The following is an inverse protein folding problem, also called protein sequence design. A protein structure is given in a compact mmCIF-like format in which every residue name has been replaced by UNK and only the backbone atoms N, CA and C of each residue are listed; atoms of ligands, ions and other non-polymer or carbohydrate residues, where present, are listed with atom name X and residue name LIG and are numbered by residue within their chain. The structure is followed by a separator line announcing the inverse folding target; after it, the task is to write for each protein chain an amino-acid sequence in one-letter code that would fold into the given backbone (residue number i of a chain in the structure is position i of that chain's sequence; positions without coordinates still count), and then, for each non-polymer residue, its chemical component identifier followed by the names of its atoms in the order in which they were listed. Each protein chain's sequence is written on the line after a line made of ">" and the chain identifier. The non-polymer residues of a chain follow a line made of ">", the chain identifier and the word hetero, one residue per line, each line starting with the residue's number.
data_IF_687062774028
#
_entry.id   IF_687062774028
#
_cell.length_a   1.000
_cell.length_b   1.000
_cell.length_c   1.000
_cell.angle_alpha   90.00
_cell.angle_beta   90.00
_cell.angle_gamma   90.00
#
_symmetry.space_group_name_H-M   'P 1'
#
loop_
_entity.id
_entity.type
_entity.pdbx_description
1 polymer ?
#
# COMPACT_ATOMS: atom_id res chain seq x y z
N UNK A 1 -13.97 4.76 -5.62
CA UNK A 1 -12.73 4.31 -6.00
C UNK A 1 -11.35 3.87 -5.20
N UNK A 2 -11.20 2.46 -5.01
CA UNK A 2 -10.19 2.31 -3.90
C UNK A 2 -9.18 3.21 -4.62
N UNK A 3 -8.13 3.39 -3.73
CA UNK A 3 -6.81 4.01 -4.17
C UNK A 3 -5.62 2.92 -4.58
N UNK A 4 -5.45 1.95 -5.53
CA UNK A 4 -4.58 1.59 -5.53
C UNK A 4 -3.18 1.38 -4.87
N UNK A 5 -2.89 2.35 -5.02
CA UNK A 5 -1.64 3.13 -4.22
C UNK A 5 -1.61 2.62 -3.16
N UNK A 6 -2.17 2.31 -2.34
CA UNK A 6 -2.76 1.88 -0.74
C UNK A 6 -3.26 0.58 -0.58
N UNK A 7 -1.92 0.02 0.46
CA UNK A 7 -1.97 -1.10 0.22
C UNK A 7 -2.81 -1.14 2.20
N UNK A 8 -3.76 -1.72 2.22
CA UNK A 8 -4.17 -1.83 3.22
C UNK A 8 -4.21 -3.34 4.14
N UNK A 9 -3.42 -3.58 4.46
CA UNK A 9 -3.50 -5.21 5.16
C UNK A 9 -3.07 -5.35 6.06
N UNK A 10 -3.73 -6.44 7.12
CA UNK A 10 -3.67 -6.98 8.68
C UNK A 10 -2.69 -7.72 8.59
N UNK A 11 -1.71 -7.72 9.75
CA UNK A 11 -0.68 -8.31 9.82
C UNK A 11 -0.84 -9.34 11.84
N UNK A 12 -1.10 -10.60 11.17
CA UNK A 12 -1.48 -11.78 12.29
C UNK A 12 -0.16 -11.84 12.74
N UNK A 13 0.88 -11.99 14.36
CA UNK A 13 1.80 -12.37 14.30
C UNK A 13 2.10 -13.67 13.95
N UNK A 14 1.42 -14.33 13.66
CA UNK A 14 1.67 -16.16 13.10
C UNK A 14 1.05 -16.56 11.90
N UNK A 15 1.01 -15.30 11.19
CA UNK A 15 0.65 -15.30 9.49
C UNK A 15 0.96 -14.88 8.29
N UNK A 16 1.57 -15.13 7.78
CA UNK A 16 2.07 -14.32 6.33
C UNK A 16 0.88 -14.41 5.29
N UNK A 17 0.05 -14.06 5.68
CA UNK A 17 -1.17 -14.04 4.53
C UNK A 17 -1.55 -12.40 4.32
N UNK A 18 -1.19 -11.79 3.31
CA UNK A 18 -1.96 -10.36 3.03
C UNK A 18 -3.40 -11.01 2.64
N UNK A 19 -4.12 -10.13 4.06
CA UNK A 19 -5.51 -9.79 3.42
C UNK A 19 -5.85 -8.40 3.52
N UNK A 20 -6.28 -8.05 2.28
CA UNK A 20 -6.48 -6.66 1.38
C UNK A 20 -7.92 -6.32 2.42
N UNK A 21 -7.81 -5.12 3.19
CA UNK A 21 -8.84 -4.86 4.16
C UNK A 21 -8.92 -3.65 3.61
N UNK A 22 -10.56 -2.58 3.56
CA UNK A 22 -11.01 -1.57 3.42
C UNK A 22 -10.61 -0.70 4.87
N UNK A 23 -10.45 0.88 3.82
CA UNK A 23 -10.96 1.33 4.87
C UNK A 23 -11.55 1.93 5.92
N UNK A 24 -13.08 1.27 5.69
CA UNK A 24 -13.79 1.54 6.67
C UNK A 24 -13.39 0.61 7.84
N UNK A 25 -12.18 -0.87 7.58
CA UNK A 25 -12.80 -2.17 8.64
C UNK A 25 -10.98 -1.31 9.28
N UNK A 26 -10.06 -1.02 8.81
CA UNK A 26 -8.96 -0.22 9.64
C UNK A 26 -9.43 0.59 10.88
N UNK A 27 -10.32 0.92 10.48
CA UNK A 27 -10.58 1.58 12.15
C UNK A 27 -10.94 0.76 12.96
N UNK A 28 -11.63 -0.49 12.72
CA UNK A 28 -12.07 -1.47 14.00
C UNK A 28 -10.96 -2.20 13.99
N UNK A 29 -9.87 -2.54 13.36
CA UNK A 29 -8.92 -3.39 13.89
C UNK A 29 -8.30 -2.71 14.62
N UNK A 30 -7.70 -1.57 14.39
CA UNK A 30 -6.98 -0.50 15.42
C UNK A 30 -7.84 -0.65 16.78
N UNK A 31 -9.15 -0.55 17.03
CA UNK A 31 -9.51 -0.66 18.13
C UNK A 31 -9.36 -1.93 18.86
N UNK A 32 -9.77 -2.89 17.99
CA UNK A 32 -9.54 -4.59 18.36
C UNK A 32 -7.68 -4.92 18.63
N UNK A 33 -7.23 -3.91 18.90
CA UNK A 33 -5.50 -4.09 18.78
C UNK A 33 -4.86 -4.72 17.76
N UNK A 34 -5.50 -5.25 16.84
CA UNK A 34 -5.18 -5.74 15.44
C UNK A 34 -4.40 -4.61 14.84
N UNK A 35 -3.03 -4.86 14.83
CA UNK A 35 -2.18 -3.35 14.21
C UNK A 35 -2.10 -3.64 12.15
N UNK A 36 -2.96 -2.70 12.20
CA UNK A 36 -3.34 -2.74 10.51
C UNK A 36 -2.40 -2.01 10.32
N UNK A 37 -1.69 -2.72 9.00
CA UNK A 37 -0.25 -1.74 8.10
C UNK A 37 -0.70 -1.18 6.79
N UNK A 38 -0.43 0.44 6.70
CA UNK A 38 -0.82 0.46 5.73
C UNK A 38 0.30 1.24 5.09
N UNK A 39 0.56 0.72 3.46
CA UNK A 39 1.75 0.53 2.85
C UNK A 39 0.87 0.79 1.97
N UNK A 40 1.94 2.72 1.37
CA UNK A 40 1.99 3.37 0.45
C UNK A 40 3.00 3.35 -0.39
N UNK A 41 2.62 3.28 -1.71
CA UNK A 41 2.78 2.98 -2.48
C UNK A 41 3.29 4.45 -3.45
N UNK A 42 4.30 4.55 -3.74
CA UNK A 42 4.61 5.84 -4.33
C UNK A 42 5.33 5.32 -5.45
N UNK A 43 4.61 5.72 -6.90
CA UNK A 43 4.82 5.76 -7.88
C UNK A 43 5.81 6.88 -8.50
N UNK A 44 6.50 6.07 -9.33
CA UNK A 44 8.14 6.45 -9.33
C UNK A 44 7.93 7.78 -10.64
N UNK A 45 7.35 7.60 -11.41
CA UNK A 45 6.69 8.48 -12.63
C UNK A 45 5.15 8.09 -13.32
N UNK A 46 4.73 8.97 -13.63
CA UNK A 46 3.29 9.10 -14.24
C UNK A 46 3.04 7.86 -15.13
N UNK A 47 4.21 7.24 -15.97
CA UNK A 47 4.12 6.00 -16.51
C UNK A 47 4.21 5.08 -15.76
N UNK A 48 4.62 4.87 -14.40
CA UNK A 48 3.74 3.55 -13.31
C UNK A 48 2.62 3.71 -12.85
N UNK A 49 2.32 5.17 -13.00
CA UNK A 49 0.92 5.10 -12.23
C UNK A 49 -0.32 4.05 -14.31
N UNK A 50 0.33 4.57 -14.98
CA UNK A 50 -0.25 4.32 -16.11
C UNK A 50 -0.41 2.42 -15.86
N UNK A 51 0.77 2.08 -15.67
CA UNK A 51 1.28 0.26 -15.94
C UNK A 51 0.73 -0.15 -14.60
N UNK A 52 0.10 0.30 -13.17
CA UNK A 52 -0.36 -0.29 -12.05
C UNK A 52 -1.82 0.08 -12.63
N UNK A 53 -2.12 1.04 -13.28
CA UNK A 53 -3.24 0.99 -13.63
C UNK A 53 -4.02 0.91 -15.15
N UNK A 54 -3.76 0.20 -15.87
CA UNK A 54 -4.36 0.36 -17.23
C UNK A 54 -5.24 1.10 -18.04
N UNK A 55 -6.64 0.60 -17.35
CA UNK A 55 -8.04 1.40 -17.35
C UNK A 55 -7.85 2.62 -17.17
N UNK A 56 -6.76 3.49 -16.43
CA UNK A 56 -6.76 5.18 -16.31
C UNK A 56 -6.74 6.02 -17.41
N UNK A 57 -7.61 6.73 -17.33
CA UNK A 57 -7.42 8.00 -18.72
C UNK A 57 -6.10 8.42 -18.67
N UNK A 58 -5.40 9.11 -19.28
CA UNK A 58 -4.48 9.86 -18.78
C UNK A 58 -4.66 11.23 -18.18
N UNK A 59 -5.94 12.04 -18.36
CA UNK A 59 -6.01 12.89 -18.02
C UNK A 59 -6.86 12.93 -16.42
N UNK A 60 -6.71 11.86 -15.84
CA UNK A 60 -6.77 11.53 -14.38
C UNK A 60 -5.69 10.88 -13.97
N UNK A 61 -4.84 10.10 -14.97
CA UNK A 61 -2.92 9.74 -14.01
C UNK A 61 -2.58 10.89 -13.60
N UNK A 62 -2.43 11.79 -14.18
CA UNK A 62 -1.53 13.48 -13.74
C UNK A 62 -2.48 13.75 -12.43
N UNK A 63 -3.66 13.89 -12.94
CA UNK A 63 -4.85 13.89 -11.10
C UNK A 63 -4.28 13.31 -10.14
N UNK A 64 -4.10 11.67 -10.15
CA UNK A 64 -3.91 10.99 -9.13
C UNK A 64 -2.33 11.46 -8.92
N UNK A 65 -1.21 11.52 -9.71
CA UNK A 65 0.04 11.85 -9.51
C UNK A 65 0.23 12.57 -8.70
N UNK A 66 -0.38 14.27 -9.17
CA UNK A 66 -0.56 15.33 -8.25
C UNK A 66 -0.58 14.92 -6.40
N UNK A 67 -2.40 14.55 -6.72
CA UNK A 67 -2.35 13.46 -5.25
C UNK A 67 -1.84 12.87 -4.47
N UNK A 68 -0.98 11.89 -5.33
CA UNK A 68 -0.06 10.68 -4.74
C UNK A 68 1.15 11.90 -3.71
N UNK A 69 1.63 12.92 -4.72
CA UNK A 69 2.46 13.39 -3.96
C UNK A 69 2.41 14.35 -2.69
N UNK A 70 1.06 15.05 -2.97
CA UNK A 70 0.66 15.44 -1.71
C UNK A 70 0.29 14.25 -0.06
N UNK A 71 -0.46 13.05 -0.82
CA UNK A 71 -0.13 12.13 0.25
C UNK A 71 0.81 11.37 0.72
N UNK A 72 2.37 11.71 0.18
CA UNK A 72 3.25 11.71 0.62
C UNK A 72 3.92 11.85 1.50
N UNK A 73 3.24 13.39 1.78
CA UNK A 73 3.49 14.02 3.30
C UNK A 73 2.52 13.87 4.69
N UNK A 74 1.84 12.93 4.00
CA UNK A 74 1.05 11.89 5.19
C UNK A 74 1.89 10.37 5.48
N UNK A 75 2.97 10.64 5.58
CA UNK A 75 4.03 9.60 6.04
C UNK A 75 3.62 8.97 7.12
N UNK A 76 3.45 9.58 8.01
CA UNK A 76 3.07 8.97 9.79
C UNK A 76 2.13 8.13 9.67
N UNK A 77 0.95 8.27 8.97
CA UNK A 77 -0.11 7.81 8.85
C UNK A 77 -0.06 6.32 7.97
N UNK A 78 1.15 6.22 7.63
CA UNK A 78 1.60 5.20 6.94
C UNK A 78 2.95 4.01 8.06
N UNK A 79 2.84 2.83 7.33
CA UNK A 79 3.69 1.96 8.41
C UNK A 79 4.78 1.52 7.79
N UNK A 80 4.84 1.86 6.37
CA UNK A 80 5.97 1.72 5.34
C UNK A 80 5.45 1.79 4.42
N UNK A 81 6.45 2.48 3.55
CA UNK A 81 6.03 3.15 2.21
C UNK A 81 7.37 2.97 1.17
N UNK A 82 6.43 1.89 0.00
CA UNK A 82 7.67 1.61 -1.14
C UNK A 82 7.32 2.29 -2.16
N UNK A 83 8.51 2.08 -2.84
CA UNK A 83 8.86 2.43 -4.85
C UNK A 83 8.21 1.43 -5.37
N UNK A 84 7.12 1.87 -6.68
CA UNK A 84 6.58 0.62 -7.36
C UNK A 84 6.60 1.25 -8.64
N UNK A 85 7.34 0.79 -9.73
CA UNK A 85 7.28 1.02 -11.06
C UNK A 85 6.15 -0.19 -12.05
N UNK A 86 6.25 -1.59 -11.48
CA UNK A 86 4.96 -2.06 -11.64
C UNK A 86 4.51 -3.09 -10.65
N UNK A 87 3.47 -3.54 -10.53
CA UNK A 87 2.45 -4.38 -10.32
C UNK A 87 3.41 -5.54 -9.29
N UNK A 88 4.05 -6.19 -9.69
CA UNK A 88 4.76 -7.02 -9.64
C UNK A 88 5.93 -6.89 -8.93
N UNK A 89 6.48 -5.59 -8.57
CA UNK A 89 7.28 -4.91 -7.47
C UNK A 89 6.90 -4.31 -6.32
N UNK A 90 5.65 -3.73 -6.47
CA UNK A 90 5.30 -4.09 -5.95
C UNK A 90 4.39 -5.19 -4.46
N UNK A 91 4.26 -6.16 -4.93
CA UNK A 91 3.82 -7.06 -4.74
C UNK A 91 4.90 -8.00 -3.53
N UNK A 92 6.37 -7.79 -4.39
CA UNK A 92 7.89 -8.38 -4.03
C UNK A 92 7.89 -7.77 -3.09
N UNK A 93 8.21 -6.39 -2.73
CA UNK A 93 8.06 -5.01 -1.99
C UNK A 93 7.38 -5.51 -0.57
N UNK A 94 6.34 -5.72 -0.53
CA UNK A 94 4.97 -6.02 0.39
C UNK A 94 5.25 -7.03 0.93
N UNK A 95 5.67 -8.16 0.24
CA UNK A 95 6.19 -9.81 1.08
C UNK A 95 7.12 -8.98 1.90
N UNK A 96 8.10 -8.82 1.40
CA UNK A 96 9.78 -8.32 2.10
C UNK A 96 9.34 -7.76 3.25
N UNK A 97 8.84 -6.31 3.16
CA UNK A 97 8.25 -5.69 4.34
C UNK A 97 7.25 -6.77 5.90
N UNK A 98 6.43 -7.45 4.66
CA UNK A 98 5.82 -8.68 6.02
C UNK A 98 6.52 -9.64 6.67
N UNK A 99 7.57 -9.97 5.62
CA UNK A 99 8.37 -11.04 6.16
C UNK A 99 9.29 -10.63 7.27
N UNK A 100 9.73 -9.24 7.00
CA UNK A 100 10.91 -8.60 7.74
C UNK A 100 10.31 -8.40 9.51
N UNK A 101 8.76 -7.85 8.95
CA UNK A 101 7.81 -7.66 10.16
C UNK A 101 7.67 -8.81 10.95
N UNK A 102 7.25 -9.57 10.44
CA UNK A 102 7.07 -11.23 11.39
C UNK A 102 8.10 -11.87 12.01
N UNK A 103 9.08 -11.33 12.29
CA UNK A 103 10.51 -12.06 13.04
C UNK A 103 11.09 -13.13 12.05
N UNK A 104 11.85 -13.85 12.52
CA UNK A 104 12.79 -15.03 12.06
C UNK A 104 11.13 -16.30 12.50
N UNK A 105 10.72 -16.82 11.08
CA UNK A 105 9.69 -18.05 11.55
C UNK A 105 11.25 -19.03 12.11
N UNK A 106 10.84 -19.41 13.38
CA UNK A 106 11.65 -20.32 13.96
C UNK A 106 10.91 -21.87 12.72
#
# INVERSE_FOLDING_TARGET
>A
MENIFKINCLLRRDSTTITYVSDKTIKGLKVAQLCPRRIFIKPECIGSIIEMNKRMMEKQVKKTYEKLKTEQGFGKYFSAVIYGATPEDVYEQVKDIISEQTGPTI
#
